data_IF_655490134703
#
_entry.id   IF_655490134703
#
_cell.length_a   1.000
_cell.length_b   1.000
_cell.length_c   1.000
_cell.angle_alpha   90.00
_cell.angle_beta   90.00
_cell.angle_gamma   90.00
#
_symmetry.space_group_name_H-M   'P 1'
#
loop_
_entity.id
_entity.type
_entity.pdbx_description
1 polymer ?
#
# COMPACT_ATOMS: atom_id res chain seq x y z
N UNK A 1 6.36 -18.29 -12.11
CA UNK A 1 6.49 -16.75 -11.82
C UNK A 1 5.30 -16.89 -10.50
N UNK A 2 5.57 -16.64 -8.94
CA UNK A 2 5.13 -16.52 -7.74
C UNK A 2 3.85 -15.11 -7.43
N UNK A 3 3.88 -14.60 -8.33
CA UNK A 3 2.70 -13.56 -8.02
C UNK A 3 1.53 -13.88 -8.68
N UNK A 4 -0.24 -13.76 -7.79
CA UNK A 4 -0.80 -13.81 -7.84
C UNK A 4 -1.47 -13.09 -8.72
N UNK A 5 -2.40 -13.20 -9.37
CA UNK A 5 -3.31 -11.69 -10.26
C UNK A 5 -4.39 -11.54 -9.06
N UNK A 6 -4.21 -11.09 -7.84
CA UNK A 6 -5.38 -10.46 -6.74
C UNK A 6 -6.32 -9.08 -7.79
N UNK A 7 -7.57 -9.81 -7.28
CA UNK A 7 -8.60 -9.10 -7.77
C UNK A 7 -8.49 -7.61 -8.04
N UNK A 8 -8.38 -7.28 -9.40
CA UNK A 8 -8.47 -5.51 -10.03
C UNK A 8 -8.87 -4.45 -9.10
N UNK A 9 -9.73 -4.65 -8.15
CA UNK A 9 -10.02 -3.73 -6.58
C UNK A 9 -9.40 -3.70 -6.06
N UNK A 10 -8.28 -4.70 -5.11
CA UNK A 10 -7.11 -4.33 -4.11
C UNK A 10 -5.76 -4.58 -4.98
N UNK A 11 -5.45 -4.97 -6.08
CA UNK A 11 -4.04 -5.53 -6.88
C UNK A 11 -3.91 -3.88 -7.44
N UNK A 12 -4.03 -2.45 -6.28
CA UNK A 12 -3.04 -1.66 -6.87
C UNK A 12 -2.06 -1.18 -7.93
N UNK A 13 -1.04 -2.60 -7.97
CA UNK A 13 -0.03 -2.10 -8.65
C UNK A 13 -0.73 -2.75 -10.31
N UNK A 14 -1.41 -3.35 -10.23
CA UNK A 14 -1.95 -4.23 -12.09
C UNK A 14 -3.17 -3.19 -12.36
N UNK A 15 -3.78 -2.79 -11.64
CA UNK A 15 -4.86 -1.99 -12.54
C UNK A 15 -4.56 -0.68 -13.63
N UNK A 16 -3.28 -0.36 -13.50
CA UNK A 16 -2.56 0.93 -14.72
C UNK A 16 -1.53 0.13 -15.42
N UNK A 17 -1.76 -0.78 -15.25
CA UNK A 17 -1.11 -1.33 -16.57
C UNK A 17 -1.34 -1.07 -17.73
N UNK A 18 -2.58 -0.84 -18.29
CA UNK A 18 -3.67 -0.53 -19.55
C UNK A 18 -3.76 0.78 -19.50
N UNK A 19 -3.40 1.35 -18.59
CA UNK A 19 -3.94 3.23 -18.92
C UNK A 19 -3.67 3.86 -19.60
N UNK A 20 -3.81 4.47 -20.57
CA UNK A 20 -3.41 5.79 -21.64
C UNK A 20 -3.14 7.08 -21.13
N UNK A 21 -1.54 6.97 -20.65
CA UNK A 21 -1.36 8.15 -19.67
C UNK A 21 -1.09 9.06 -20.72
N UNK A 22 -2.15 10.57 -20.36
CA UNK A 22 -1.44 11.59 -20.79
C UNK A 22 -0.25 12.60 -20.60
N UNK A 23 0.00 13.33 -21.52
CA UNK A 23 1.44 13.67 -21.08
C UNK A 23 0.82 15.10 -20.22
N UNK A 24 0.86 14.49 -18.96
CA UNK A 24 0.67 15.33 -17.99
C UNK A 24 2.18 15.85 -16.97
N UNK A 25 2.49 17.22 -16.95
CA UNK A 25 3.87 17.85 -16.53
C UNK A 25 4.43 17.47 -15.88
N UNK A 26 3.31 16.89 -14.64
CA UNK A 26 4.10 16.72 -13.22
C UNK A 26 5.01 15.66 -12.69
N UNK A 27 6.28 15.35 -13.49
CA UNK A 27 7.33 14.30 -12.66
C UNK A 27 6.72 13.55 -11.56
N UNK A 28 7.52 12.58 -11.45
CA UNK A 28 7.25 11.76 -10.38
C UNK A 28 8.05 10.89 -9.79
N UNK A 29 8.61 11.05 -8.60
CA UNK A 29 9.69 10.00 -8.31
C UNK A 29 9.02 9.03 -7.48
N UNK A 30 9.84 7.68 -8.04
CA UNK A 30 9.55 6.37 -7.82
C UNK A 30 10.30 5.67 -6.63
N UNK A 31 9.84 5.15 -5.82
CA UNK A 31 10.55 4.27 -4.50
C UNK A 31 11.73 3.67 -5.12
N UNK A 32 11.85 3.23 -6.21
CA UNK A 32 13.31 2.65 -7.16
C UNK A 32 14.34 3.45 -7.42
N UNK A 33 13.98 4.79 -6.68
CA UNK A 33 14.95 6.06 -6.76
C UNK A 33 14.88 6.61 -8.18
N UNK A 34 13.75 6.13 -9.46
CA UNK A 34 13.19 6.88 -10.64
C UNK A 34 12.52 7.59 -10.52
N UNK A 35 13.36 8.51 -11.33
CA UNK A 35 12.44 9.85 -12.26
C UNK A 35 11.19 9.14 -13.36
N UNK A 36 9.99 9.52 -12.94
CA UNK A 36 8.99 9.57 -14.46
C UNK A 36 8.28 10.75 -15.10
N UNK A 37 8.35 10.75 -16.08
CA UNK A 37 7.30 11.81 -16.41
C UNK A 37 5.93 12.63 -15.83
N UNK A 38 5.44 11.39 -15.57
CA UNK A 38 4.25 11.28 -14.14
C UNK A 38 3.79 10.25 -13.65
N UNK A 39 2.95 10.47 -12.28
CA UNK A 39 2.35 9.38 -11.49
C UNK A 39 1.77 8.13 -12.05
N UNK A 40 1.15 8.27 -13.60
CA UNK A 40 0.55 7.46 -14.54
C UNK A 40 1.45 6.73 -14.77
N UNK A 41 2.62 7.12 -16.04
CA UNK A 41 4.03 6.74 -16.44
C UNK A 41 4.33 5.67 -15.28
N UNK A 42 4.68 6.05 -14.50
CA UNK A 42 5.08 5.26 -13.30
C UNK A 42 4.36 4.58 -12.45
N UNK A 43 3.36 4.34 -12.59
CA UNK A 43 2.78 3.55 -11.84
C UNK A 43 2.33 1.99 -13.49
N UNK A 44 2.38 2.53 -14.64
CA UNK A 44 2.05 1.86 -15.58
C UNK A 44 3.29 0.92 -16.30
N UNK A 45 4.99 1.57 -16.43
CA UNK A 45 6.06 1.28 -16.19
C UNK A 45 6.46 0.06 -15.22
N UNK A 46 5.57 0.30 -13.79
CA UNK A 46 5.61 -0.85 -12.70
C UNK A 46 4.64 -1.56 -12.57
N UNK A 47 4.48 -2.00 -13.37
CA UNK A 47 2.78 -2.73 -13.85
C UNK A 47 3.63 -4.63 -12.80
N UNK A 48 2.20 -4.37 -11.69
CA UNK A 48 2.68 -5.75 -11.05
C UNK A 48 4.01 -5.60 -9.95
N UNK A 49 4.96 -4.30 -10.22
CA UNK A 49 6.10 -3.89 -9.15
C UNK A 49 5.44 -3.34 -8.02
N UNK A 50 5.82 -3.34 -6.80
CA UNK A 50 5.81 -2.80 -5.62
C UNK A 50 6.40 -1.45 -5.90
N UNK A 51 6.11 -0.32 -6.46
CA UNK A 51 6.74 0.91 -6.79
C UNK A 51 5.84 2.00 -6.16
N UNK A 52 6.30 2.81 -5.64
CA UNK A 52 5.07 4.23 -4.84
C UNK A 52 5.41 5.09 -4.95
N UNK A 53 4.78 6.28 -5.33
CA UNK A 53 5.59 7.41 -5.17
C UNK A 53 5.96 7.95 -3.94
N UNK A 54 7.37 8.55 -4.08
CA UNK A 54 8.02 9.11 -2.81
C UNK A 54 8.78 10.71 -3.34
N UNK A 55 8.85 11.10 -2.17
CA UNK A 55 9.19 12.41 -2.44
C UNK A 55 10.48 12.83 -3.91
N UNK A 56 10.02 13.91 -4.45
CA UNK A 56 11.27 14.26 -5.20
C UNK A 56 12.77 14.38 -4.99
N UNK A 57 13.27 15.16 -3.93
CA UNK A 57 14.26 15.37 -2.97
C UNK A 57 15.03 13.67 -3.14
N UNK A 58 14.39 12.51 -2.85
CA UNK A 58 14.68 10.99 -2.89
C UNK A 58 15.66 10.37 -4.21
N UNK A 59 14.73 10.97 -5.39
CA UNK A 59 15.73 11.03 -6.37
C UNK A 59 16.52 11.54 -7.37
N UNK A 60 16.28 13.47 -6.76
CA UNK A 60 17.56 14.03 -6.84
C UNK A 60 18.44 13.96 -6.08
N UNK A 61 18.48 13.63 -4.99
CA UNK A 61 19.64 13.15 -4.30
C UNK A 61 20.95 12.49 -4.49
N UNK A 62 20.42 11.23 -5.41
CA UNK A 62 20.97 10.45 -6.04
C UNK A 62 21.74 10.98 -7.44
N UNK A 63 21.37 11.92 -8.16
CA UNK A 63 22.01 12.93 -8.73
C UNK A 63 23.06 13.98 -8.78
N UNK A 64 23.34 14.11 -7.70
CA UNK A 64 24.26 15.18 -6.89
C UNK A 64 25.56 14.91 -7.67
N UNK A 65 25.59 15.57 -9.19
CA UNK A 65 26.45 16.64 -9.94
C UNK A 65 25.31 18.63 -9.83
N UNK A 66 26.47 18.70 -8.65
CA UNK A 66 27.13 20.59 -8.86
C UNK A 66 25.60 20.94 -9.00
N UNK A 67 25.08 22.31 -8.75
CA UNK A 67 24.33 22.87 -8.32
C UNK A 67 22.82 23.19 -7.95
N UNK A 68 22.49 22.73 -6.65
CA UNK A 68 21.41 22.71 -5.96
C UNK A 68 21.41 23.34 -4.54
N UNK A 69 22.40 24.78 -4.42
CA UNK A 69 22.34 25.98 -3.32
C UNK A 69 21.56 25.99 -2.17
N UNK A 70 20.49 25.24 -1.89
CA UNK A 70 19.24 25.51 -1.30
C UNK A 70 18.36 24.61 -0.89
N UNK A 71 18.23 23.13 -1.06
CA UNK A 71 17.96 22.04 -0.61
C UNK A 71 18.19 21.60 0.54
N UNK A 72 17.00 21.75 1.89
CA UNK A 72 17.73 20.93 3.02
C UNK A 72 17.74 19.66 2.76
N UNK A 73 18.52 18.75 3.67
CA UNK A 73 18.54 17.63 3.85
C UNK A 73 17.57 16.90 4.46
N UNK A 74 16.94 17.59 5.28
CA UNK A 74 15.85 17.17 6.26
C UNK A 74 15.20 18.32 6.73
N UNK A 75 14.41 17.69 7.40
CA UNK A 75 13.62 18.83 8.35
C UNK A 75 13.59 18.51 10.13
N UNK A 76 14.41 17.79 10.53
CA UNK A 76 14.59 16.77 11.82
C UNK A 76 14.27 17.75 13.19
N UNK A 77 14.72 19.41 13.02
CA UNK A 77 15.21 20.24 14.26
C UNK A 77 14.12 21.23 13.71
N UNK A 78 13.42 21.24 13.23
CA UNK A 78 12.80 22.71 12.93
C UNK A 78 11.21 22.45 14.08
N UNK A 79 10.85 23.57 14.53
CA UNK A 79 9.65 24.19 15.23
C UNK A 79 8.73 23.74 14.22
N UNK A 80 7.46 22.95 14.93
CA UNK A 80 6.37 23.02 14.00
C UNK A 80 5.45 24.28 14.09
N UNK A 81 5.75 25.26 12.69
CA UNK A 81 4.78 26.10 12.82
C UNK A 81 3.91 25.61 11.38
N UNK A 82 3.00 26.11 11.28
CA UNK A 82 2.11 25.92 10.13
C UNK A 82 2.18 26.34 9.22
N UNK A 83 2.70 26.28 7.92
CA UNK A 83 3.03 26.96 7.22
C UNK A 83 1.62 26.65 5.81
N UNK A 84 1.04 27.81 5.09
CA UNK A 84 0.19 28.06 4.54
C UNK A 84 1.11 28.42 2.90
N UNK A 85 1.29 27.33 2.21
CA UNK A 85 1.58 27.36 0.91
C UNK A 85 0.18 28.04 -0.24
N UNK A 86 1.09 28.24 -0.98
CA UNK A 86 0.50 29.58 -2.48
C UNK A 86 -0.90 27.68 -3.59
N UNK A 87 -0.29 26.84 -2.89
CA UNK A 87 -1.45 25.79 -3.76
C UNK A 87 -2.27 25.27 -2.92
N UNK A 88 -2.73 26.39 -1.44
CA UNK A 88 -3.72 26.07 -0.44
C UNK A 88 -3.37 24.91 0.19
N UNK A 89 -2.19 24.27 0.25
CA UNK A 89 -2.11 23.10 1.42
C UNK A 89 -1.27 23.80 2.43
N UNK A 90 -1.04 23.43 3.43
CA UNK A 90 -0.22 23.55 5.02
C UNK A 90 0.28 23.12 5.47
N UNK A 91 1.26 23.29 5.44
CA UNK A 91 3.27 22.48 5.60
C UNK A 91 3.14 22.33 7.42
N UNK A 92 4.00 21.50 7.78
CA UNK A 92 3.98 21.68 9.07
C UNK A 92 5.17 22.19 9.22
N UNK A 93 6.45 23.12 8.63
CA UNK A 93 7.06 24.14 9.14
C UNK A 93 7.50 24.41 7.52
N UNK A 94 8.41 25.97 7.72
CA UNK A 94 8.86 26.44 6.31
C UNK A 94 9.55 25.12 5.40
N UNK A 95 10.55 24.52 6.09
CA UNK A 95 11.40 23.55 5.95
C UNK A 95 10.72 22.54 5.41
N UNK A 96 9.66 22.11 5.36
CA UNK A 96 8.76 21.40 4.56
C UNK A 96 8.48 21.55 3.05
N UNK A 97 8.04 22.95 3.24
CA UNK A 97 7.27 23.74 1.86
C UNK A 97 8.86 23.96 1.40
N UNK A 98 9.56 24.23 1.97
CA UNK A 98 11.27 23.98 1.20
C UNK A 98 11.24 22.84 0.23
N UNK A 99 11.43 22.11 1.27
CA UNK A 99 11.94 20.43 0.90
C UNK A 99 10.92 20.18 -0.19
N UNK A 100 9.95 20.42 -0.50
CA UNK A 100 8.81 20.26 -1.59
C UNK A 100 9.19 20.92 -2.88
N UNK A 101 9.55 21.97 -2.79
CA UNK A 101 10.50 22.59 -4.32
C UNK A 101 11.48 21.94 -4.72
N UNK A 102 12.29 21.49 -4.06
CA UNK A 102 12.99 20.76 -4.61
C UNK A 102 13.51 19.62 -5.40
N UNK A 103 13.69 19.51 -6.63
CA UNK A 103 13.69 18.75 -7.94
C UNK A 103 12.39 19.16 -8.94
N UNK A 104 11.65 20.28 -8.22
CA UNK A 104 10.75 20.27 -8.99
C UNK A 104 10.45 21.73 -9.68
N UNK A 105 9.93 21.80 -10.94
CA UNK A 105 10.03 22.93 -11.67
C UNK A 105 8.40 23.69 -10.99
N UNK A 106 7.69 23.15 -10.26
CA UNK A 106 6.81 23.39 -9.24
C UNK A 106 7.43 24.69 -7.99
N UNK A 107 6.64 26.22 -8.52
CA UNK A 107 7.45 26.76 -6.84
C UNK A 107 6.05 27.40 -5.98
N UNK A 108 6.38 26.57 -5.11
CA UNK A 108 4.88 26.67 -3.76
C UNK A 108 5.56 28.11 -3.24
N UNK A 109 4.76 29.10 -3.02
CA UNK A 109 5.73 29.94 -1.96
C UNK A 109 5.16 30.08 -0.75
N UNK A 110 5.35 30.68 0.19
CA UNK A 110 4.53 30.64 1.18
C UNK A 110 3.72 32.07 1.58
N UNK A 111 2.60 31.65 1.30
CA UNK A 111 1.18 32.89 2.07
C UNK A 111 0.49 32.78 3.13
N UNK A 112 -0.22 33.96 3.13
CA UNK A 112 -1.21 34.02 4.34
C UNK A 112 -1.63 33.36 4.83
N UNK A 113 -1.70 32.96 6.08
CA UNK A 113 -2.13 31.81 6.55
C UNK A 113 -4.01 32.05 6.58
N UNK A 114 -4.53 32.77 6.49
CA UNK A 114 -5.88 33.02 5.84
C UNK A 114 -6.61 32.78 4.84
N UNK A 115 -5.15 32.29 3.70
CA UNK A 115 -5.88 31.49 2.43
C UNK A 115 -6.18 30.32 2.59
N UNK A 116 -5.52 29.79 3.59
CA UNK A 116 -5.87 27.92 3.94
C UNK A 116 -7.10 28.04 4.78
N UNK A 117 -7.46 29.00 5.45
CA UNK A 117 -8.45 29.41 6.78
C UNK A 117 -9.64 28.03 6.48
N UNK A 118 -9.85 28.39 5.29
CA UNK A 118 -10.85 27.01 5.03
C UNK A 118 -10.92 25.64 5.02
N UNK A 119 -9.71 25.13 4.40
CA UNK A 119 -8.83 24.10 4.35
C UNK A 119 -8.75 23.45 5.78
N UNK A 120 -8.13 24.19 6.22
CA UNK A 120 -7.91 24.04 8.16
C UNK A 120 -9.33 23.50 9.12
N UNK A 121 -10.18 24.66 8.44
CA UNK A 121 -11.43 24.22 9.38
C UNK A 121 -12.11 23.00 8.70
N UNK A 122 -11.59 22.45 7.67
CA UNK A 122 -12.48 21.30 7.10
C UNK A 122 -11.18 20.41 7.56
N UNK A 123 -10.22 20.40 7.21
CA UNK A 123 -9.28 19.07 8.30
C UNK A 123 -9.48 19.23 9.72
N UNK A 124 -9.72 19.74 10.47
CA UNK A 124 -10.09 20.05 11.82
C UNK A 124 -10.97 19.03 12.41
N UNK A 125 -12.01 19.35 11.73
CA UNK A 125 -12.98 18.49 12.23
C UNK A 125 -12.95 17.00 11.74
N UNK A 126 -12.04 16.50 11.08
CA UNK A 126 -11.52 15.07 11.08
C UNK A 126 -10.89 14.60 12.55
N UNK A 127 -12.00 13.64 13.26
CA UNK A 127 -11.18 13.09 14.22
C UNK A 127 -11.21 11.65 14.03
N UNK A 128 -9.76 11.17 14.56
CA UNK A 128 -9.26 9.80 14.31
C UNK A 128 -8.96 9.19 15.89
N UNK A 129 -9.70 7.96 15.19
CA UNK A 129 -9.00 6.70 16.76
C UNK A 129 -7.59 6.99 16.37
N UNK A 130 -7.81 6.54 18.27
CA UNK A 130 -6.33 5.85 19.14
C UNK A 130 -5.55 4.97 18.18
N UNK A 131 -6.71 3.87 17.22
CA UNK A 131 -6.11 2.70 17.34
C UNK A 131 -4.66 2.23 16.52
N UNK A 132 -4.15 1.37 16.49
CA UNK A 132 -2.95 1.80 15.81
C UNK A 132 -2.67 0.71 14.48
N UNK A 133 -2.53 1.18 13.22
CA UNK A 133 -2.50 0.22 12.02
C UNK A 133 -1.76 0.93 10.70
N UNK A 134 -0.56 0.80 11.17
CA UNK A 134 -0.08 1.85 10.55
C UNK A 134 -0.29 2.07 8.98
N UNK A 135 0.03 3.02 8.47
CA UNK A 135 0.27 3.15 7.22
C UNK A 135 1.41 3.93 6.59
N UNK A 136 1.93 3.91 5.64
CA UNK A 136 2.80 4.53 4.64
C UNK A 136 2.72 5.44 3.74
N UNK A 137 2.80 7.16 3.95
CA UNK A 137 2.66 8.01 2.80
C UNK A 137 3.70 7.98 2.04
N UNK A 138 3.17 8.79 1.02
CA UNK A 138 3.81 9.67 -0.17
C UNK A 138 4.72 10.67 -0.05
N UNK A 139 4.70 10.76 0.97
CA UNK A 139 5.70 11.52 2.09
C UNK A 139 6.58 10.89 2.47
N UNK A 140 6.66 9.69 2.17
CA UNK A 140 8.03 8.53 3.06
C UNK A 140 7.76 8.73 4.63
N UNK A 141 6.40 9.11 5.68
CA UNK A 141 5.62 9.05 6.40
C UNK A 141 5.15 7.92 6.94
N UNK A 142 5.54 7.49 7.94
CA UNK A 142 4.42 6.46 8.80
C UNK A 142 3.41 7.27 9.50
N UNK A 143 2.08 6.99 9.30
CA UNK A 143 1.04 7.66 10.17
C UNK A 143 0.32 6.23 10.80
N UNK A 144 0.21 6.32 12.16
CA UNK A 144 -0.47 5.41 12.94
C UNK A 144 -1.59 4.66 12.27
N UNK A 145 -2.27 5.48 11.36
CA UNK A 145 -3.75 5.11 11.08
C UNK A 145 -3.83 5.61 9.86
N UNK A 146 -5.10 5.22 8.86
CA UNK A 146 -5.37 5.55 7.51
C UNK A 146 -6.16 6.76 7.79
N UNK A 147 -7.43 7.38 9.11
CA UNK A 147 -7.44 8.64 9.32
C UNK A 147 -6.19 9.58 9.46
N UNK A 148 -5.32 9.37 10.23
CA UNK A 148 -4.10 10.20 10.55
C UNK A 148 -3.84 10.77 8.91
N UNK A 149 -3.33 9.85 8.09
CA UNK A 149 -3.13 9.64 6.40
C UNK A 149 -4.34 10.42 5.70
N UNK A 150 -5.26 10.08 5.83
CA UNK A 150 -6.55 11.21 5.72
C UNK A 150 -6.04 12.63 5.73
N UNK A 151 -5.94 13.43 7.68
CA UNK A 151 -5.78 13.95 7.66
C UNK A 151 -4.70 15.17 6.57
N UNK A 152 -3.56 14.05 7.09
CA UNK A 152 -2.44 14.54 6.17
C UNK A 152 -2.40 14.80 4.77
N UNK A 153 -3.75 13.90 3.89
CA UNK A 153 -4.18 14.22 2.85
C UNK A 153 -4.92 15.50 2.81
N UNK A 154 -5.99 15.66 3.17
CA UNK A 154 -6.49 17.26 3.62
C UNK A 154 -5.83 18.04 3.90
N UNK A 155 -4.25 17.85 4.68
CA UNK A 155 -3.22 19.52 4.89
C UNK A 155 -2.89 19.61 4.31
N UNK A 156 -1.86 18.24 3.92
CA UNK A 156 -0.81 18.57 2.53
C UNK A 156 -0.75 18.35 1.60
N UNK A 157 -1.64 17.11 1.15
CA UNK A 157 -2.13 16.67 -0.24
C UNK A 157 -1.13 14.65 -0.27
N UNK A 158 -0.68 14.41 0.83
CA UNK A 158 -0.37 13.05 0.92
C UNK A 158 -0.48 12.42 0.64
N UNK A 159 -0.30 11.02 -0.68
CA UNK A 159 -1.60 10.23 -0.73
C UNK A 159 -0.99 8.81 -0.03
N UNK A 160 -1.71 8.06 0.31
CA UNK A 160 -1.13 6.72 0.52
C UNK A 160 -0.30 5.96 -0.34
N UNK A 161 0.50 5.62 0.48
CA UNK A 161 2.02 4.85 -0.42
C UNK A 161 1.42 3.32 -0.66
N UNK A 162 1.43 2.52 0.81
CA UNK A 162 1.45 1.34 0.81
C UNK A 162 0.86 0.79 2.60
N UNK A 163 0.39 0.10 3.00
CA UNK A 163 0.27 -0.44 4.34
C UNK A 163 1.43 -0.95 4.93
N UNK A 164 1.40 -0.71 6.52
CA UNK A 164 2.59 -0.72 7.64
C UNK A 164 3.47 0.34 7.42
N UNK A 165 4.41 0.58 8.35
CA UNK A 165 5.23 1.30 8.24
C UNK A 165 6.48 1.84 7.83
N UNK A 166 6.43 3.20 7.00
CA UNK A 166 7.55 3.40 5.92
C UNK A 166 8.91 2.71 6.01
N UNK A 167 9.51 2.11 4.88
CA UNK A 167 11.03 1.46 4.97
C UNK A 167 12.12 2.34 4.80
N UNK A 168 13.20 2.42 5.26
CA UNK A 168 14.00 3.48 4.96
C UNK A 168 14.50 3.36 3.27
N UNK A 169 14.77 4.58 2.30
CA UNK A 169 15.01 4.42 0.88
C UNK A 169 16.27 4.03 1.12
N UNK A 170 17.36 3.24 1.62
CA UNK A 170 18.58 3.59 1.65
C UNK A 170 19.29 2.53 1.43
N UNK A 171 18.57 1.50 2.55
CA UNK A 171 19.19 0.49 2.77
C UNK A 171 18.22 -1.24 2.40
N UNK A 172 19.23 -1.79 1.65
CA UNK A 172 18.76 -3.13 0.79
C UNK A 172 19.42 -4.22 0.93
N UNK A 173 19.19 -4.73 2.33
CA UNK A 173 20.00 -6.14 2.78
C UNK A 173 19.82 -7.02 1.17
N UNK A 174 20.77 -7.76 1.19
CA UNK A 174 21.46 -8.52 0.23
C UNK A 174 20.21 -9.71 -0.25
N UNK A 175 20.20 -9.46 -1.71
CA UNK A 175 18.75 -10.71 -1.46
C UNK A 175 18.71 -11.71 -1.08
N UNK A 176 18.27 -12.53 -0.26
CA UNK A 176 18.31 -14.12 -0.43
C UNK A 176 18.65 -14.55 -1.28
N UNK A 177 19.42 -15.52 -1.43
CA UNK A 177 19.92 -16.37 -2.73
C UNK A 177 18.71 -17.62 -2.61
N UNK A 178 18.79 -18.61 -1.79
CA UNK A 178 17.99 -19.75 -1.28
C UNK A 178 16.97 -19.45 0.27
N UNK A 179 16.22 -20.16 0.26
CA UNK A 179 15.12 -19.88 1.73
C UNK A 179 15.01 -22.08 1.77
N UNK A 180 16.29 -22.89 1.78
CA UNK A 180 15.48 -24.27 1.65
C UNK A 180 16.32 -24.24 2.74
N UNK A 181 17.04 -23.33 3.75
CA UNK A 181 17.42 -23.62 5.01
C UNK A 181 16.67 -22.91 6.33
N UNK A 182 14.72 -22.35 5.74
CA UNK A 182 14.33 -21.58 6.57
C UNK A 182 13.58 -23.32 7.11
N UNK A 183 13.49 -23.59 8.53
CA UNK A 183 12.63 -24.23 9.57
C UNK A 183 11.08 -23.69 9.25
N UNK A 184 10.58 -22.55 9.88
CA UNK A 184 9.24 -22.06 10.06
C UNK A 184 9.12 -21.29 8.78
N UNK A 185 8.50 -22.32 7.85
CA UNK A 185 7.13 -21.53 6.46
C UNK A 185 6.07 -21.17 7.05
N UNK A 186 6.17 -19.87 7.41
CA UNK A 186 4.70 -19.36 8.28
C UNK A 186 4.28 -18.76 7.30
N UNK A 187 3.37 -18.50 6.78
CA UNK A 187 2.73 -17.50 5.34
C UNK A 187 2.68 -16.28 6.51
N UNK A 188 3.53 -14.97 5.43
CA UNK A 188 2.99 -13.25 5.71
C UNK A 188 2.60 -12.78 4.55
N UNK A 189 2.47 -11.65 5.50
CA UNK A 189 1.39 -10.75 4.12
C UNK A 189 2.89 -9.51 3.99
N UNK A 190 2.51 -9.60 2.83
CA UNK A 190 3.35 -8.27 2.18
C UNK A 190 2.59 -6.87 2.24
N UNK A 191 3.21 -6.02 2.28
CA UNK A 191 2.60 -4.25 1.84
C UNK A 191 2.16 -4.19 0.83
N UNK A 192 2.13 -4.99 -0.11
CA UNK A 192 2.09 -5.13 -2.05
C UNK A 192 0.79 -5.66 -1.73
N UNK A 193 0.04 -6.36 -0.40
CA UNK A 193 -1.12 -7.21 -0.65
C UNK A 193 -0.73 -8.47 -1.01
N UNK A 194 0.12 -9.18 -1.22
CA UNK A 194 0.53 -10.53 -1.76
C UNK A 194 0.85 -11.43 -0.38
N UNK A 195 0.69 -12.49 -0.23
CA UNK A 195 1.15 -13.49 0.88
C UNK A 195 2.08 -14.03 0.18
N UNK A 196 3.03 -14.20 1.03
CA UNK A 196 4.79 -15.08 1.01
C UNK A 196 4.45 -16.43 1.52
N UNK A 197 4.82 -17.60 1.34
CA UNK A 197 5.32 -18.76 1.93
C UNK A 197 5.75 -19.07 3.47
N UNK A 198 6.89 -17.65 3.51
CA UNK A 198 8.12 -17.38 4.28
C UNK A 198 8.30 -16.29 4.57
N UNK A 199 8.90 -15.13 5.40
CA UNK A 199 9.55 -13.80 5.35
C UNK A 199 10.70 -14.23 4.20
N UNK A 200 11.59 -15.54 4.52
CA UNK A 200 12.71 -15.32 3.08
C UNK A 200 11.89 -15.15 1.69
N UNK A 201 11.16 -15.71 1.57
CA UNK A 201 10.48 -16.16 0.01
C UNK A 201 9.75 -14.22 -0.22
N UNK A 202 9.33 -13.64 0.56
CA UNK A 202 8.73 -12.35 0.59
C UNK A 202 9.93 -11.63 0.24
N UNK A 203 11.55 -11.43 1.37
CA UNK A 203 12.27 -10.60 0.78
C UNK A 203 13.01 -11.27 -0.91
N UNK A 204 13.01 -12.20 -0.94
CA UNK A 204 13.81 -12.85 -2.51
C UNK A 204 12.70 -12.57 -3.48
N UNK A 205 11.40 -12.79 -3.50
CA UNK A 205 10.58 -12.23 -4.54
C UNK A 205 10.46 -10.94 -4.86
N UNK A 206 10.27 -10.16 -3.92
CA UNK A 206 10.05 -8.55 -3.76
C UNK A 206 11.74 -7.71 -3.42
N UNK A 207 12.71 -8.30 -3.99
CA UNK A 207 13.74 -8.01 -3.38
C UNK A 207 14.23 -6.70 -4.45
N UNK A 208 14.51 -5.54 -3.78
CA UNK A 208 14.39 -4.14 -4.41
C UNK A 208 13.22 -3.76 -4.67
N UNK A 209 12.15 -3.62 -4.01
CA UNK A 209 10.64 -3.57 -4.21
C UNK A 209 10.12 -3.06 -2.67
N UNK A 210 10.80 -3.01 -2.15
CA UNK A 210 11.18 -2.23 -0.71
C UNK A 210 9.12 -2.92 0.38
N UNK A 211 9.18 -4.01 0.04
CA UNK A 211 8.33 -4.92 0.77
C UNK A 211 7.99 -5.05 1.50
N UNK A 212 7.30 -4.74 2.71
CA UNK A 212 7.26 -5.19 4.29
C UNK A 212 6.39 -6.27 4.87
N UNK A 213 7.05 -7.04 5.37
CA UNK A 213 5.75 -7.78 6.63
C UNK A 213 4.80 -7.09 7.08
N UNK A 214 3.67 -7.20 6.67
CA UNK A 214 2.51 -6.43 7.63
C UNK A 214 1.61 -7.16 8.34
N UNK A 215 0.45 -7.34 9.77
CA UNK A 215 -0.49 -7.86 10.11
C UNK A 215 -1.50 -8.56 8.52
N UNK A 216 -1.52 -9.82 9.07
CA UNK A 216 -2.35 -10.92 7.81
C UNK A 216 -3.59 -10.23 7.97
N UNK A 217 -4.40 -9.89 8.17
CA UNK A 217 -6.00 -9.52 8.18
C UNK A 217 -5.66 -8.09 7.22
N UNK A 218 -4.42 -7.43 6.32
CA UNK A 218 -4.34 -7.00 5.36
C UNK A 218 -4.56 -7.55 4.08
N UNK A 219 -4.04 -8.91 3.92
CA UNK A 219 -4.01 -9.72 2.74
C UNK A 219 -4.99 -10.76 2.53
N UNK A 220 -6.60 -10.17 1.78
CA UNK A 220 -7.65 -10.77 2.08
C UNK A 220 -7.65 -11.75 1.93
N UNK A 221 -7.07 -12.86 1.44
CA UNK A 221 -6.63 -14.41 0.96
C UNK A 221 -5.86 -14.59 2.39
N UNK A 222 -5.28 -14.13 2.91
CA UNK A 222 -4.49 -14.47 4.14
C UNK A 222 -5.70 -14.69 5.29
N UNK A 223 -6.75 -13.42 5.60
CA UNK A 223 -7.56 -13.51 6.61
C UNK A 223 -7.66 -14.84 7.54
N UNK A 224 -8.15 -15.81 6.19
CA UNK A 224 -8.58 -16.53 7.11
C UNK A 224 -7.94 -18.15 7.09
N UNK A 225 -6.44 -17.83 6.83
CA UNK A 225 -5.42 -19.02 7.55
C UNK A 225 -5.27 -19.32 8.59
N UNK A 226 -5.27 -18.91 9.29
CA UNK A 226 -5.87 -19.18 11.44
C UNK A 226 -7.09 -19.11 11.60
N UNK A 227 -7.97 -19.15 10.90
CA UNK A 227 -9.41 -19.51 11.21
C UNK A 227 -9.56 -20.55 11.67
N UNK A 228 -9.70 -20.55 12.90
CA UNK A 228 -10.50 -21.91 13.22
C UNK A 228 -11.99 -22.46 12.40
N UNK A 229 -12.21 -23.32 12.00
CA UNK A 229 -13.38 -24.09 11.43
C UNK A 229 -14.30 -24.76 12.26
N UNK A 230 -15.37 -24.70 12.60
CA UNK A 230 -16.06 -25.41 12.76
C UNK A 230 -16.21 -27.01 11.89
N UNK A 231 -16.20 -28.14 13.24
CA UNK A 231 -16.31 -29.73 12.23
C UNK A 231 -17.83 -30.07 11.99
N UNK A 232 -18.42 -29.05 11.69
CA UNK A 232 -20.03 -28.67 11.04
C UNK A 232 -19.39 -29.24 9.61
N UNK A 233 -19.73 -30.06 8.83
CA UNK A 233 -19.87 -30.41 6.94
C UNK A 233 -20.62 -29.87 6.69
N UNK A 234 -20.83 -28.46 6.44
CA UNK A 234 -21.17 -27.91 5.55
C UNK A 234 -21.17 -27.87 4.04
N UNK A 235 -20.91 -28.85 3.24
CA UNK A 235 -20.08 -28.89 2.11
C UNK A 235 -20.22 -27.55 0.87
N UNK A 236 -19.43 -27.01 0.26
CA UNK A 236 -19.53 -26.34 -0.88
C UNK A 236 -18.59 -26.74 -2.09
N UNK A 237 -18.96 -26.29 -3.27
CA UNK A 237 -18.08 -26.38 -4.28
C UNK A 237 -17.95 -24.79 -4.44
N UNK A 238 -16.18 -25.18 -4.23
CA UNK A 238 -15.86 -23.46 -5.17
C UNK A 238 -15.92 -23.15 -6.50
N UNK A 239 -15.14 -22.16 -6.60
CA UNK A 239 -15.15 -21.78 -7.89
C UNK A 239 -14.33 -22.64 -8.39
N UNK A 240 -13.04 -23.15 -8.01
CA UNK A 240 -11.89 -24.03 -8.96
C UNK A 240 -12.59 -25.48 -9.28
N UNK A 241 -13.68 -25.41 -9.18
CA UNK A 241 -14.58 -27.10 -9.44
C UNK A 241 -13.91 -28.03 -7.91
N UNK A 242 -13.24 -27.38 -7.11
CA UNK A 242 -13.13 -28.36 -6.27
C UNK A 242 -14.15 -28.24 -5.17
N UNK A 243 -14.75 -29.75 -4.60
CA UNK A 243 -15.50 -29.59 -3.01
C UNK A 243 -14.27 -29.49 -1.98
N UNK A 244 -15.41 -28.93 -0.72
CA UNK A 244 -14.77 -27.99 0.46
C UNK A 244 -15.33 -28.93 1.75
N UNK A 245 -15.06 -28.93 2.36
CA UNK A 245 -15.76 -29.32 4.00
C UNK A 245 -16.69 -28.38 4.67
N UNK A 246 -16.13 -27.30 4.20
CA UNK A 246 -16.93 -25.77 4.75
C UNK A 246 -16.68 -24.50 3.83
N UNK A 247 -17.47 -23.46 3.55
CA UNK A 247 -16.96 -22.56 3.33
C UNK A 247 -15.53 -21.94 4.07
N UNK A 248 -15.63 -22.18 5.00
CA UNK A 248 -14.21 -22.01 6.55
C UNK A 248 -13.39 -22.59 5.83
N UNK A 249 -13.45 -23.99 5.60
CA UNK A 249 -12.27 -25.03 4.96
C UNK A 249 -11.99 -24.38 3.73
N UNK A 250 -12.93 -24.22 2.82
CA UNK A 250 -12.46 -23.46 1.75
C UNK A 250 -11.92 -21.97 1.32
N UNK A 251 -12.27 -21.27 2.28
CA UNK A 251 -11.16 -20.21 2.30
C UNK A 251 -9.85 -20.21 3.18
N UNK A 252 -9.77 -21.45 3.77
CA UNK A 252 -8.97 -21.62 4.89
C UNK A 252 -7.53 -22.93 3.60
N UNK A 253 -8.08 -23.49 2.55
CA UNK A 253 -7.55 -24.29 2.37
C UNK A 253 -6.88 -23.31 0.88
N UNK A 254 -7.77 -22.33 0.09
CA UNK A 254 -7.15 -21.52 -1.00
C UNK A 254 -6.64 -20.28 0.19
N UNK A 255 -5.82 -19.65 1.49
CA UNK A 255 -5.75 -19.40 1.58
C UNK A 255 -4.06 -18.60 1.30
N UNK A 256 -3.64 -17.73 1.00
CA UNK A 256 -2.33 -17.31 0.23
C UNK A 256 -2.33 -17.82 -1.32
N UNK A 257 -3.62 -18.22 -2.03
CA UNK A 257 -3.52 -18.73 -3.26
C UNK A 257 -3.52 -18.28 -4.27
N UNK A 258 -3.39 -18.79 -5.32
CA UNK A 258 -3.30 -17.46 -6.52
C UNK A 258 -4.33 -17.26 -7.38
N UNK A 259 -5.13 -17.83 -6.97
CA UNK A 259 -6.87 -17.66 -7.23
C UNK A 259 -7.82 -17.59 -6.35
N UNK A 260 -8.61 -16.46 -6.32
CA UNK A 260 -9.57 -16.49 -5.20
C UNK A 260 -10.90 -17.21 -5.57
N UNK A 261 -10.80 -18.47 -4.72
CA UNK A 261 -11.40 -19.18 -4.56
C UNK A 261 -13.05 -18.82 -3.97
N UNK A 262 -13.87 -18.71 -4.88
CA UNK A 262 -15.61 -18.30 -4.10
C UNK A 262 -15.96 -19.62 -4.04
N UNK A 263 -17.05 -19.53 -3.43
CA UNK A 263 -18.02 -20.40 -3.24
C UNK A 263 -19.05 -20.29 -4.40
N UNK A 264 -18.85 -21.19 -5.06
CA UNK A 264 -20.18 -21.11 -6.12
C UNK A 264 -21.33 -21.82 -6.19
N UNK A 265 -21.46 -22.74 -4.96
CA UNK A 265 -22.99 -23.16 -4.67
C UNK A 265 -22.85 -23.90 -3.06
N UNK A 266 -23.41 -24.54 -2.64
CA UNK A 266 -23.48 -25.18 -2.00
C UNK A 266 -23.59 -26.62 -2.63
N UNK A 267 -23.50 -27.39 -1.43
CA UNK A 267 -23.05 -29.34 -1.90
C UNK A 267 -22.05 -29.37 -2.63
N UNK A 268 -22.09 -30.56 -3.23
CA UNK A 268 -21.10 -31.11 -3.95
C UNK A 268 -20.82 -30.24 -5.71
N UNK A 269 -19.89 -30.04 -5.83
CA UNK A 269 -19.50 -29.73 -7.90
C UNK A 269 -20.53 -30.02 -8.66
N UNK A 270 -20.63 -31.60 -8.17
CA UNK A 270 -21.91 -32.45 -9.11
C UNK A 270 -23.20 -32.25 -8.99
N UNK A 271 -23.65 -32.09 -7.84
CA UNK A 271 -24.61 -31.82 -6.79
C UNK A 271 -25.31 -30.39 -6.19
N UNK A 272 -25.72 -29.50 -7.17
CA UNK A 272 -25.95 -28.15 -6.64
C UNK A 272 -27.12 -27.84 -5.31
N UNK A 273 -26.92 -27.68 -4.07
CA UNK A 273 -28.08 -27.23 -3.47
C UNK A 273 -28.25 -25.83 -3.21
N UNK A 274 -29.77 -25.99 -4.27
CA UNK A 274 -29.59 -24.34 -3.98
C UNK A 274 -30.81 -23.45 -3.22
N UNK A 275 -30.69 -24.08 -2.01
CA UNK A 275 -31.71 -23.91 -0.89
C UNK A 275 -30.92 -23.73 0.41
N UNK A 276 -30.56 -22.57 1.28
CA UNK A 276 -29.77 -22.39 2.34
C UNK A 276 -32.11 -23.16 3.27
N UNK A 277 -31.48 -24.61 4.27
CA UNK A 277 -32.78 -25.06 5.10
C UNK A 277 -32.93 -23.64 6.05
N UNK A 278 -33.95 -23.60 5.47
CA UNK A 278 -34.83 -22.39 6.78
C UNK A 278 -35.22 -23.08 7.58
N UNK A 279 -34.62 -23.10 8.64
CA UNK A 279 -34.51 -23.71 9.99
C UNK A 279 -36.39 -23.71 10.48
N UNK A 280 -37.16 -24.36 10.50
CA UNK A 280 -38.26 -24.42 11.37
C UNK A 280 -38.19 -24.79 12.47
N UNK A 281 -37.87 -23.22 13.18
CA UNK A 281 -37.98 -23.83 14.96
C UNK A 281 -39.31 -24.40 15.55
N UNK A 282 -39.55 -25.64 15.51
CA UNK A 282 -40.78 -26.33 16.59
C UNK A 282 -40.04 -26.12 18.01
#
# INVERSE_FOLDING_TARGET
QGVVRANKKYCQTTRHCRESCWRNAKPACGSDGKVYANVCRMKSKNCGKHVFEVPMAYCVSQERTSHSIGCPAGCMNEVEKPTCGSDGFIYKSECELKLLNCGSNRRVSKVDIEKCRNRLSKCFKIKCSTDFDPVCGTDARTYTNQCQLNLATCLKGVQFAHIGNCTELKEQEPCPSSCDNETDDEPVCGSDGNVYRSNCHMRKETCGQLVIQVPLHHCKTTALCNEKCSDEKNFVCGSDNKIYRSECEMKKENCGSRSIVTMKHMGTCAEPINEIPKNYLY
#
